data_IF_371369773660
#
_entry.id   IF_371369773660
#
_cell.length_a   1.000
_cell.length_b   1.000
_cell.length_c   1.000
_cell.angle_alpha   90.00
_cell.angle_beta   90.00
_cell.angle_gamma   90.00
#
_symmetry.space_group_name_H-M   'P 1'
#
loop_
_entity.id
_entity.type
_entity.pdbx_description
1 polymer ?
#
# COMPACT_ATOMS: atom_id res chain seq x y z
N UNK A 1 12.12 21.26 84.39
CA UNK A 1 13.58 20.69 83.84
C UNK A 1 13.42 19.21 83.10
N UNK A 2 14.00 18.85 82.01
CA UNK A 2 14.32 17.11 81.92
C UNK A 2 13.18 16.78 80.89
N UNK A 3 13.81 16.67 80.06
CA UNK A 3 13.87 15.47 78.44
C UNK A 3 12.89 14.30 78.70
N UNK A 4 11.94 13.70 77.67
CA UNK A 4 11.99 12.62 77.13
C UNK A 4 11.10 12.52 76.39
N UNK A 5 10.96 11.98 74.94
CA UNK A 5 10.32 10.61 74.35
C UNK A 5 11.02 10.70 73.31
N UNK A 6 11.52 9.51 72.79
CA UNK A 6 12.09 9.07 71.61
C UNK A 6 10.65 8.63 70.16
N UNK A 7 11.15 9.36 69.49
CA UNK A 7 9.92 8.83 67.95
C UNK A 7 11.17 8.27 67.28
N UNK A 8 11.39 6.90 67.29
CA UNK A 8 11.65 6.27 65.78
C UNK A 8 10.19 5.90 64.83
N UNK A 9 10.77 6.55 63.88
CA UNK A 9 10.34 6.41 62.11
C UNK A 9 11.58 6.16 61.29
N UNK A 10 11.52 5.06 61.23
CA UNK A 10 10.99 4.15 60.09
C UNK A 10 11.58 4.70 58.55
N UNK A 11 12.68 3.88 58.14
CA UNK A 11 13.37 4.57 56.36
C UNK A 11 12.29 3.73 55.60
N UNK A 12 11.64 4.45 55.04
CA UNK A 12 11.10 4.78 53.58
C UNK A 12 11.83 3.75 52.47
N UNK A 13 11.68 2.59 52.36
CA UNK A 13 12.41 2.04 51.08
C UNK A 13 11.98 2.33 50.00
N UNK A 14 12.18 2.98 48.68
CA UNK A 14 11.61 2.63 47.75
C UNK A 14 11.86 1.79 46.69
N UNK A 15 10.77 0.92 46.67
CA UNK A 15 11.11 0.10 45.95
C UNK A 15 10.65 0.63 44.12
N UNK A 16 11.48 0.92 43.46
CA UNK A 16 10.87 0.88 42.09
C UNK A 16 10.63 -0.01 41.34
N UNK A 17 8.84 -0.07 41.47
CA UNK A 17 8.45 -1.28 40.27
C UNK A 17 8.95 -1.40 38.99
N UNK A 18 9.56 -2.12 38.32
CA UNK A 18 9.70 -1.76 36.87
C UNK A 18 8.28 -2.90 36.19
N UNK A 19 7.59 -2.02 35.33
CA UNK A 19 6.38 -2.69 34.89
C UNK A 19 6.88 -2.88 33.85
N UNK A 20 7.17 -4.84 33.68
CA UNK A 20 7.27 -5.52 32.15
C UNK A 20 6.00 -5.05 31.23
N UNK A 21 6.47 -3.91 30.52
CA UNK A 21 5.15 -4.26 29.26
C UNK A 21 5.56 -5.61 28.62
N UNK A 22 4.40 -6.32 28.45
CA UNK A 22 4.59 -7.92 27.50
C UNK A 22 4.66 -7.21 25.68
N UNK A 23 5.90 -7.19 25.18
CA UNK A 23 6.32 -6.91 23.84
C UNK A 23 5.23 -7.55 23.83
N UNK A 24 4.53 -7.66 21.98
CA UNK A 24 4.22 -7.87 21.14
C UNK A 24 4.62 -8.79 20.22
N UNK A 25 5.42 -9.82 20.61
CA UNK A 25 5.67 -10.74 19.74
C UNK A 25 4.93 -10.60 18.23
N UNK A 26 5.61 -9.93 17.13
CA UNK A 26 4.75 -10.35 15.86
C UNK A 26 5.51 -11.84 15.79
N UNK A 27 4.84 -12.60 15.76
CA UNK A 27 5.05 -13.66 14.96
C UNK A 27 5.50 -13.66 13.57
N UNK A 28 6.59 -13.78 12.84
CA UNK A 28 6.81 -13.79 11.67
C UNK A 28 6.80 -14.94 11.43
N UNK A 29 5.72 -15.42 10.98
CA UNK A 29 4.81 -16.92 10.15
C UNK A 29 6.47 -16.60 8.78
N UNK A 30 6.89 -17.61 8.76
CA UNK A 30 8.05 -18.11 7.99
C UNK A 30 7.14 -18.47 6.77
N UNK A 31 6.54 -18.07 5.89
CA UNK A 31 5.68 -17.73 5.29
C UNK A 31 7.22 -17.85 3.75
N UNK A 32 7.26 -19.10 3.44
CA UNK A 32 8.60 -18.92 2.08
C UNK A 32 8.04 -18.12 0.80
N UNK A 33 7.88 -17.15 1.52
CA UNK A 33 7.77 -15.90 0.42
C UNK A 33 8.33 -16.34 -0.44
N UNK A 34 8.28 -15.81 -2.42
CA UNK A 34 9.34 -16.22 -3.01
C UNK A 34 10.08 -14.76 -2.90
N UNK A 35 11.34 -15.38 -3.56
CA UNK A 35 12.32 -14.51 -3.61
C UNK A 35 12.13 -13.28 -4.33
N UNK A 36 12.71 -11.84 -4.48
CA UNK A 36 12.65 -11.02 -5.46
C UNK A 36 12.76 -11.70 -6.82
N UNK A 37 13.75 -12.60 -7.55
CA UNK A 37 13.79 -13.22 -8.67
C UNK A 37 12.45 -13.85 -8.81
N UNK A 38 12.21 -14.64 -7.79
CA UNK A 38 11.14 -15.88 -8.53
C UNK A 38 9.43 -14.46 -8.92
N UNK A 39 10.03 -13.44 -7.51
CA UNK A 39 8.52 -12.57 -8.22
C UNK A 39 8.95 -12.42 -10.07
N UNK A 40 10.20 -11.77 -10.46
CA UNK A 40 10.35 -11.08 -11.45
C UNK A 40 10.42 -12.16 -12.72
N UNK A 41 10.69 -13.35 -12.46
CA UNK A 41 10.98 -14.59 -13.04
C UNK A 41 8.86 -14.86 -13.54
N UNK A 42 8.44 -14.68 -12.50
CA UNK A 42 6.76 -14.98 -12.84
C UNK A 42 6.46 -13.98 -13.79
N UNK A 43 6.72 -12.66 -13.48
CA UNK A 43 5.97 -11.37 -14.23
C UNK A 43 6.26 -11.46 -16.12
N UNK A 44 6.99 -12.18 -16.21
CA UNK A 44 7.22 -11.87 -18.12
C UNK A 44 6.35 -13.03 -18.89
N UNK A 45 5.94 -12.48 -20.13
CA UNK A 45 6.07 -11.13 -20.42
C UNK A 45 5.33 -9.91 -20.23
N UNK A 46 5.40 -8.85 -19.75
CA UNK A 46 4.94 -7.87 -19.70
C UNK A 46 4.62 -7.11 -21.13
N UNK A 47 3.34 -6.60 -20.14
CA UNK A 47 2.30 -5.18 -21.09
C UNK A 47 2.30 -4.17 -20.69
N UNK A 48 2.64 -3.46 -21.81
CA UNK A 48 2.24 -1.23 -20.94
C UNK A 48 0.96 -0.73 -22.08
N UNK A 49 -0.24 -0.67 -20.96
CA UNK A 49 -1.35 0.31 -20.90
C UNK A 49 -1.08 1.56 -21.51
N UNK A 50 -0.04 2.06 -22.18
CA UNK A 50 0.50 3.45 -22.37
C UNK A 50 -0.82 3.87 -23.57
N UNK A 51 -0.86 5.38 -23.50
CA UNK A 51 -1.05 6.47 -23.97
C UNK A 51 -2.65 6.34 -23.41
N UNK A 52 -3.32 6.29 -22.14
CA UNK A 52 -4.25 5.80 -21.31
C UNK A 52 -4.14 6.88 -20.93
N UNK A 53 -3.95 6.08 -19.30
CA UNK A 53 -3.95 6.98 -17.93
C UNK A 53 -2.67 7.82 -17.66
N UNK A 54 -1.88 7.60 -18.61
CA UNK A 54 -0.61 8.76 -18.46
C UNK A 54 -1.09 9.29 -19.60
N UNK A 55 -2.03 9.94 -20.35
CA UNK A 55 -2.28 10.75 -21.47
C UNK A 55 -2.71 12.12 -20.28
N UNK A 56 -2.17 13.69 -21.11
CA UNK A 56 -2.24 14.46 -20.35
C UNK A 56 -3.53 15.42 -20.28
N UNK A 57 -4.05 15.23 -20.56
CA UNK A 57 -5.76 15.73 -20.69
C UNK A 57 -6.67 15.47 -19.97
N UNK A 58 -8.46 15.88 -20.01
CA UNK A 58 -9.10 15.55 -19.11
C UNK A 58 -9.31 14.50 -18.87
N UNK A 59 -9.19 12.84 -19.90
CA UNK A 59 -9.22 11.68 -19.16
C UNK A 59 -8.51 10.56 -19.94
N UNK A 60 -8.61 9.52 -19.92
CA UNK A 60 -7.42 8.82 -20.50
C UNK A 60 -7.75 8.54 -21.58
N UNK A 61 -8.79 9.20 -22.58
CA UNK A 61 -8.94 9.06 -23.96
C UNK A 61 -8.29 10.06 -24.97
N UNK A 62 -8.00 10.81 -23.88
CA UNK A 62 -7.10 12.54 -24.43
C UNK A 62 -6.48 12.06 -25.44
N UNK A 63 -5.46 10.83 -25.55
CA UNK A 63 -4.24 10.93 -26.63
C UNK A 63 -4.99 10.37 -27.60
N UNK A 64 -6.04 9.77 -27.60
CA UNK A 64 -6.68 8.92 -28.80
C UNK A 64 -7.60 7.42 -28.66
N UNK A 65 -6.68 7.15 -27.58
CA UNK A 65 -7.17 5.60 -27.61
C UNK A 65 -8.69 5.67 -26.86
N UNK A 66 -9.06 4.66 -26.63
CA UNK A 66 -10.54 4.40 -26.49
C UNK A 66 -10.44 4.12 -24.91
N UNK A 67 -11.81 4.65 -24.44
CA UNK A 67 -11.80 3.99 -22.75
C UNK A 67 -11.59 2.48 -22.78
N UNK A 68 -10.87 2.02 -21.27
CA UNK A 68 -10.31 1.00 -21.18
C UNK A 68 -11.31 -0.29 -20.79
N UNK A 69 -11.56 -1.20 -21.47
CA UNK A 69 -12.68 -2.37 -21.37
C UNK A 69 -12.17 -3.49 -20.61
N UNK A 70 -12.68 -4.11 -19.65
CA UNK A 70 -12.21 -5.70 -19.27
C UNK A 70 -11.93 -6.41 -20.27
N UNK A 71 -12.46 -6.85 -21.63
CA UNK A 71 -12.34 -7.29 -22.57
C UNK A 71 -11.26 -6.95 -23.22
N UNK A 72 -10.19 -6.05 -23.28
CA UNK A 72 -8.87 -5.37 -23.29
C UNK A 72 -8.01 -6.04 -22.76
N UNK A 73 -8.63 -6.26 -21.47
CA UNK A 73 -7.42 -6.57 -19.90
C UNK A 73 -7.74 -8.37 -20.49
N UNK A 74 -8.45 -8.69 -20.71
CA UNK A 74 -8.75 -10.56 -21.02
C UNK A 74 -8.18 -10.80 -22.07
N UNK A 75 -8.32 -10.31 -23.51
CA UNK A 75 -7.51 -10.15 -24.75
C UNK A 75 -6.43 -10.17 -24.07
N UNK A 76 -5.20 -9.32 -23.60
CA UNK A 76 -3.80 -8.86 -23.11
C UNK A 76 -3.73 -10.25 -22.61
N UNK A 77 -3.92 -10.65 -21.32
CA UNK A 77 -4.08 -12.47 -20.55
C UNK A 77 -4.32 -13.28 -21.77
N UNK A 78 -5.12 -13.52 -22.36
CA UNK A 78 -5.40 -14.22 -23.26
C UNK A 78 -4.20 -14.56 -24.10
N UNK A 79 -3.59 -13.34 -24.76
CA UNK A 79 -2.31 -13.31 -25.54
C UNK A 79 -1.04 -13.59 -24.99
N UNK A 80 -0.90 -14.09 -23.34
CA UNK A 80 0.03 -14.93 -22.53
C UNK A 80 0.88 -13.93 -21.77
N UNK A 81 0.43 -12.62 -21.89
CA UNK A 81 1.09 -11.73 -21.11
C UNK A 81 0.86 -11.96 -19.67
N UNK A 82 1.68 -12.13 -18.52
CA UNK A 82 1.76 -12.35 -16.63
C UNK A 82 1.74 -11.19 -16.32
N UNK A 83 1.96 -9.85 -16.62
CA UNK A 83 2.27 -9.01 -16.35
C UNK A 83 1.54 -7.92 -16.97
N UNK A 84 1.05 -6.66 -16.23
CA UNK A 84 0.47 -5.32 -16.78
C UNK A 84 1.20 -4.14 -16.19
N UNK A 85 1.60 -3.18 -16.88
CA UNK A 85 2.02 -1.66 -16.31
C UNK A 85 0.87 -0.54 -16.46
N UNK A 86 0.85 -0.03 -15.92
CA UNK A 86 -0.78 0.97 -16.37
C UNK A 86 0.00 2.27 -15.47
N UNK A 87 0.48 2.96 -16.44
CA UNK A 87 1.18 4.46 -16.03
C UNK A 87 0.07 5.50 -16.25
N UNK A 88 0.30 6.36 -14.78
CA UNK A 88 -1.01 7.26 -14.66
C UNK A 88 -0.16 8.60 -14.18
N UNK A 89 -0.71 9.30 -15.20
CA UNK A 89 -0.74 11.24 -15.08
C UNK A 89 -1.33 11.58 -13.98
N UNK A 90 -1.25 12.17 -13.37
CA UNK A 90 -2.27 12.47 -11.92
C UNK A 90 -2.53 14.28 -11.77
N UNK A 91 -1.23 14.65 -12.69
CA UNK A 91 -1.44 15.74 -12.64
C UNK A 91 -2.22 17.13 -12.74
N UNK A 92 -3.38 16.52 -13.73
CA UNK A 92 -4.27 16.94 -14.23
C UNK A 92 -5.50 16.73 -13.33
N UNK A 93 -5.63 15.84 -12.86
CA UNK A 93 -6.95 15.31 -11.60
C UNK A 93 -6.48 15.51 -10.27
N UNK A 94 -5.34 16.50 -9.95
CA UNK A 94 -5.42 16.96 -8.63
C UNK A 94 -6.13 18.25 -8.68
N UNK A 95 -6.66 18.81 -7.09
CA UNK A 95 -7.52 19.89 -6.79
C UNK A 95 -5.96 20.85 -6.01
N UNK A 96 -6.48 22.09 -5.71
CA UNK A 96 -5.51 22.74 -5.18
C UNK A 96 -4.88 22.51 -3.88
N UNK A 97 -5.22 21.01 -3.19
CA UNK A 97 -4.56 20.72 -1.96
C UNK A 97 -3.85 19.71 -2.49
N UNK A 98 -3.39 19.26 -3.36
CA UNK A 98 -3.53 18.02 -3.98
C UNK A 98 -3.83 16.70 -3.69
N UNK A 99 -5.12 16.90 -3.37
CA UNK A 99 -6.18 15.83 -3.61
C UNK A 99 -6.17 15.10 -4.42
N UNK A 100 -6.59 13.86 -4.39
CA UNK A 100 -6.80 13.01 -6.43
C UNK A 100 -8.17 13.07 -6.42
N UNK A 101 -8.88 13.48 -7.93
CA UNK A 101 -9.72 13.70 -7.98
C UNK A 101 -10.62 12.06 -7.84
N UNK A 102 -11.42 11.84 -6.46
CA UNK A 102 -11.99 10.52 -6.38
C UNK A 102 -12.56 9.94 -7.65
N UNK A 103 -12.98 9.93 -8.83
CA UNK A 103 -13.87 9.73 -10.13
C UNK A 103 -12.74 9.01 -11.04
N UNK A 104 -11.63 9.65 -11.09
CA UNK A 104 -10.79 9.41 -11.56
C UNK A 104 -9.73 8.43 -10.57
N UNK A 105 -9.39 8.85 -9.39
CA UNK A 105 -9.00 7.10 -8.75
C UNK A 105 -9.60 6.17 -8.69
N UNK A 106 -11.32 6.41 -8.60
CA UNK A 106 -12.06 5.53 -8.66
C UNK A 106 -11.84 4.31 -10.46
N UNK A 107 -11.60 5.45 -11.85
CA UNK A 107 -11.87 4.87 -12.91
C UNK A 107 -10.37 3.48 -12.98
N UNK A 108 -9.18 4.56 -12.25
CA UNK A 108 -8.07 3.90 -12.12
C UNK A 108 -8.17 2.07 -11.42
N UNK A 109 -8.77 2.42 -10.40
CA UNK A 109 -8.67 1.86 -9.21
C UNK A 109 -10.17 0.23 -9.92
N UNK A 110 -10.77 0.41 -11.03
CA UNK A 110 -11.80 -0.11 -11.41
C UNK A 110 -10.53 -1.14 -12.86
N UNK A 111 -10.24 -0.38 -13.53
CA UNK A 111 -9.03 -1.46 -14.44
C UNK A 111 -7.85 -2.30 -13.91
N UNK A 112 -7.01 -1.56 -12.66
CA UNK A 112 -6.58 -2.14 -11.74
C UNK A 112 -7.27 -3.70 -11.39
N UNK A 113 -8.33 -3.48 -10.99
CA UNK A 113 -9.52 -4.64 -10.42
C UNK A 113 -9.44 -5.51 -11.43
N UNK A 114 -9.61 -5.18 -12.50
CA UNK A 114 -9.83 -6.21 -13.54
C UNK A 114 -8.22 -7.20 -13.86
N UNK A 115 -7.40 -6.25 -14.01
CA UNK A 115 -6.37 -7.08 -14.11
C UNK A 115 -5.88 -8.23 -12.74
N UNK A 116 -6.03 -7.50 -11.58
CA UNK A 116 -6.04 -8.48 -10.59
C UNK A 116 -7.02 -9.70 -10.67
N UNK A 117 -7.85 -9.35 -11.16
CA UNK A 117 -8.81 -10.59 -11.48
C UNK A 117 -8.59 -11.50 -12.87
N UNK A 118 -7.95 -11.08 -13.36
CA UNK A 118 -7.83 -12.21 -14.48
C UNK A 118 -6.75 -12.92 -14.51
N UNK A 119 -6.57 -14.33 -14.34
CA UNK A 119 -5.89 -14.75 -13.24
C UNK A 119 -5.22 -16.28 -14.64
#
# INVERSE_FOLDING_TARGET
MTLSRRHLLTAAGVAASAALVPGVAHASGTQNAASPQEIVDAMQPGWNLGNTFDSTGADETSWGNPRVTRDLIRAVKANGFNSIRIPVTWVQHLDSANVIDPTYLARVKEVVGWALTER
#
